data_IF_361879031444
#
_entry.id   IF_361879031444
#
_cell.length_a   1.000
_cell.length_b   1.000
_cell.length_c   1.000
_cell.angle_alpha   90.00
_cell.angle_beta   90.00
_cell.angle_gamma   90.00
#
_symmetry.space_group_name_H-M   'P 1'
#
loop_
_entity.id
_entity.type
_entity.pdbx_description
1 polymer ?
#
# COMPACT_ATOMS: atom_id res chain seq x y z
N UNK A 1 -6.81 -5.47 24.58
CA UNK A 1 -6.17 -4.56 25.89
C UNK A 1 -6.44 -5.27 26.55
N UNK A 2 -5.16 -6.11 27.25
CA UNK A 2 -5.27 -6.84 28.52
C UNK A 2 -4.35 -8.28 28.27
N UNK A 3 -3.41 -7.90 28.50
CA UNK A 3 -2.34 -9.18 29.27
C UNK A 3 -0.92 -8.50 28.60
N UNK A 4 -0.02 -7.58 29.18
CA UNK A 4 1.19 -7.40 29.59
C UNK A 4 1.81 -6.01 29.98
N UNK A 5 2.00 -6.03 31.37
CA UNK A 5 1.77 -4.98 32.28
C UNK A 5 3.54 -4.95 31.74
N UNK A 6 3.91 -4.27 30.30
CA UNK A 6 5.47 -3.93 29.57
C UNK A 6 5.14 -2.25 29.51
N UNK A 7 6.35 -1.97 29.85
CA UNK A 7 7.29 -0.35 29.67
C UNK A 7 7.22 -1.10 27.83
N UNK A 8 6.27 0.22 27.30
CA UNK A 8 6.04 0.39 25.95
C UNK A 8 7.42 1.02 25.09
N UNK A 9 8.26 1.21 26.02
CA UNK A 9 9.53 2.20 25.25
C UNK A 9 10.74 0.90 25.66
N UNK A 10 11.08 0.39 26.43
CA UNK A 10 11.78 -0.40 26.21
C UNK A 10 11.71 -1.86 26.80
N UNK A 11 10.85 -2.42 25.64
CA UNK A 11 10.59 -3.97 25.65
C UNK A 11 11.65 -5.34 25.60
N UNK A 12 11.64 -6.17 25.87
CA UNK A 12 12.49 -7.01 26.03
C UNK A 12 12.76 -7.68 24.20
N UNK A 13 13.42 -8.74 24.12
CA UNK A 13 13.69 -9.25 22.63
C UNK A 13 12.28 -10.04 22.22
N UNK A 14 12.07 -11.32 23.68
CA UNK A 14 10.98 -11.80 23.58
C UNK A 14 9.95 -11.28 23.10
N UNK A 15 9.63 -10.18 23.76
CA UNK A 15 7.88 -9.79 23.96
C UNK A 15 7.75 -9.08 22.56
N UNK A 16 8.59 -8.50 21.52
CA UNK A 16 8.55 -7.91 20.55
C UNK A 16 8.71 -9.53 19.44
N UNK A 17 9.23 -10.45 19.58
CA UNK A 17 8.81 -12.10 18.89
C UNK A 17 7.47 -12.41 19.17
N UNK A 18 7.38 -12.25 20.65
CA UNK A 18 5.93 -13.03 20.86
C UNK A 18 4.80 -12.14 20.22
N UNK A 19 5.05 -10.49 20.06
CA UNK A 19 3.98 -10.07 19.37
C UNK A 19 3.54 -10.25 18.07
N UNK A 20 5.09 -10.68 17.26
CA UNK A 20 5.23 -10.64 16.09
C UNK A 20 4.46 -11.97 15.27
N UNK A 21 4.95 -13.19 16.75
CA UNK A 21 4.40 -14.45 16.35
C UNK A 21 2.93 -14.79 16.33
N UNK A 22 2.41 -13.40 17.07
CA UNK A 22 0.97 -13.71 17.41
C UNK A 22 0.77 -12.98 16.19
N UNK A 23 1.14 -11.74 15.87
CA UNK A 23 0.78 -11.08 14.29
C UNK A 23 0.55 -12.57 12.93
N UNK A 24 1.87 -12.85 13.51
CA UNK A 24 1.82 -14.09 12.29
C UNK A 24 0.71 -15.39 12.65
N UNK A 25 0.32 -15.45 13.53
CA UNK A 25 -0.81 -16.66 14.01
C UNK A 25 -1.99 -16.10 13.86
N UNK A 26 -2.20 -14.71 13.86
CA UNK A 26 -3.55 -13.87 13.21
C UNK A 26 -3.82 -13.82 11.40
N UNK A 27 -2.89 -14.51 10.62
CA UNK A 27 -2.52 -14.34 9.42
C UNK A 27 -1.85 -13.03 8.91
N UNK A 28 -1.20 -12.17 9.61
CA UNK A 28 -0.71 -11.17 9.21
C UNK A 28 0.06 -11.55 7.49
N UNK A 29 0.44 -10.82 6.71
CA UNK A 29 1.42 -10.58 5.78
C UNK A 29 2.69 -10.62 6.27
N UNK A 30 3.67 -11.02 5.50
CA UNK A 30 4.60 -10.83 6.30
C UNK A 30 5.27 -8.81 6.19
N UNK A 31 4.48 -8.24 5.29
CA UNK A 31 5.21 -7.49 4.68
C UNK A 31 4.30 -6.34 5.70
N UNK A 32 3.02 -6.66 6.36
CA UNK A 32 2.59 -6.07 7.93
C UNK A 32 3.51 -6.44 8.73
N UNK A 33 4.26 -7.59 9.34
CA UNK A 33 5.13 -7.42 10.28
C UNK A 33 6.19 -6.66 10.11
N UNK A 34 6.58 -6.72 8.78
CA UNK A 34 7.85 -5.72 8.49
C UNK A 34 7.48 -4.54 8.77
N UNK A 35 6.12 -3.54 8.23
CA UNK A 35 5.67 -2.32 8.80
C UNK A 35 5.54 -2.13 9.96
N UNK A 36 5.08 -3.26 11.07
CA UNK A 36 4.86 -3.45 12.59
C UNK A 36 6.49 -3.13 13.08
N UNK A 37 7.47 -3.44 12.59
CA UNK A 37 9.29 -3.66 12.74
C UNK A 37 9.55 -2.10 12.54
N UNK A 38 9.20 -1.67 10.88
CA UNK A 38 9.63 -0.51 11.32
C UNK A 38 8.65 0.86 11.86
N UNK A 39 7.46 0.81 12.29
CA UNK A 39 7.03 1.59 13.41
C UNK A 39 7.61 1.22 14.59
N UNK A 40 7.75 0.36 15.62
CA UNK A 40 8.38 0.14 16.76
C UNK A 40 10.08 0.73 16.60
N UNK A 41 10.62 0.79 15.46
CA UNK A 41 12.18 1.16 15.21
C UNK A 41 11.97 2.88 15.62
N UNK A 42 10.68 3.53 15.19
CA UNK A 42 10.56 4.83 15.23
C UNK A 42 10.22 5.04 17.06
N UNK A 43 10.19 4.03 17.51
CA UNK A 43 9.57 4.66 19.34
C UNK A 43 10.89 4.10 19.82
N UNK A 44 11.12 2.80 19.67
CA UNK A 44 12.66 1.92 20.29
C UNK A 44 13.25 2.19 20.13
N UNK A 45 14.64 2.75 21.26
CA UNK A 45 15.62 2.85 20.96
C UNK A 45 16.11 1.36 21.21
N UNK A 46 17.07 0.30 20.50
CA UNK A 46 17.61 -0.79 20.97
C UNK A 46 19.33 -0.58 21.42
N UNK A 47 19.46 -0.86 22.56
CA UNK A 47 20.28 -0.94 22.74
C UNK A 47 22.04 -1.71 21.94
N UNK A 48 22.80 -0.93 21.39
CA UNK A 48 23.58 -1.60 20.71
C UNK A 48 23.51 -1.91 18.63
N UNK A 49 22.41 -1.19 19.07
CA UNK A 49 21.85 -1.22 17.17
C UNK A 49 21.03 -0.19 17.03
N UNK A 50 21.18 0.75 15.46
CA UNK A 50 21.02 1.61 14.75
C UNK A 50 19.19 1.51 14.67
N UNK A 51 18.75 0.33 14.85
CA UNK A 51 17.63 0.05 14.85
C UNK A 51 17.03 -1.34 15.31
N UNK A 52 16.01 -2.07 15.92
CA UNK A 52 15.54 -3.23 15.99
C UNK A 52 15.54 -3.75 14.72
N UNK A 53 14.77 -3.21 13.47
CA UNK A 53 14.69 -4.06 12.35
C UNK A 53 16.35 -4.67 12.13
N UNK A 54 17.65 -4.04 12.25
CA UNK A 54 18.65 -4.56 12.10
C UNK A 54 19.16 -5.45 13.13
N UNK A 55 18.22 -6.06 14.06
CA UNK A 55 18.57 -7.43 14.94
C UNK A 55 18.84 -8.82 14.31
N UNK A 56 19.65 -9.14 14.41
CA UNK A 56 19.78 -10.32 13.58
C UNK A 56 18.85 -11.29 13.44
N UNK A 57 17.92 -11.78 14.88
CA UNK A 57 16.71 -12.57 15.32
C UNK A 57 15.43 -12.19 14.71
N UNK A 58 15.03 -10.99 14.96
CA UNK A 58 14.04 -10.21 13.87
C UNK A 58 14.23 -10.32 12.47
N UNK A 59 15.08 -9.99 12.18
CA UNK A 59 15.81 -10.09 10.56
C UNK A 59 15.40 -11.78 10.22
N UNK A 60 15.87 -12.70 11.06
CA UNK A 60 15.56 -14.22 11.08
C UNK A 60 14.29 -14.98 10.95
N UNK A 61 13.57 -14.40 11.90
CA UNK A 61 11.86 -14.51 12.20
C UNK A 61 11.30 -13.80 10.93
N UNK A 62 11.10 -12.86 10.37
CA UNK A 62 10.74 -12.21 9.03
C UNK A 62 10.86 -12.98 8.05
N UNK A 63 12.23 -13.64 7.62
CA UNK A 63 12.72 -14.33 7.03
C UNK A 63 11.86 -15.97 7.11
N UNK A 64 11.65 -16.78 8.23
CA UNK A 64 10.93 -17.91 7.98
C UNK A 64 9.05 -17.28 8.12
N UNK A 65 8.63 -16.54 8.24
CA UNK A 65 7.26 -15.52 8.46
C UNK A 65 6.81 -15.42 6.94
N UNK A 66 8.64 -14.71 5.67
CA UNK A 66 8.04 -14.89 4.83
C UNK A 66 8.05 -16.21 3.69
N UNK A 67 8.88 -17.57 3.99
CA UNK A 67 9.42 -18.40 3.67
C UNK A 67 7.55 -19.52 4.05
N UNK A 68 7.35 -19.31 5.04
CA UNK A 68 5.78 -19.95 5.59
C UNK A 68 4.62 -19.36 4.94
N UNK A 69 4.72 -18.15 4.63
CA UNK A 69 3.38 -17.31 3.76
C UNK A 69 4.11 -16.30 2.65
N UNK A 70 4.06 -17.17 1.18
CA UNK A 70 5.24 -16.21 0.53
C UNK A 70 4.34 -15.17 0.33
N UNK A 71 4.48 -13.92 -0.77
CA UNK A 71 4.01 -12.94 -0.50
C UNK A 71 2.78 -13.45 -2.03
N UNK A 72 1.41 -13.46 -2.14
CA UNK A 72 0.58 -13.16 -3.07
C UNK A 72 1.12 -12.47 -4.14
N UNK A 73 1.84 -13.11 -5.47
CA UNK A 73 1.79 -12.05 -7.01
C UNK A 73 0.58 -11.79 -7.46
N UNK A 74 -0.19 -10.61 -7.12
CA UNK A 74 -1.32 -10.69 -7.73
C UNK A 74 -0.72 -9.80 -9.30
N UNK A 75 -0.93 -11.19 -10.74
CA UNK A 75 -0.51 -10.82 -11.74
C UNK A 75 -1.80 -10.34 -12.08
N UNK A 76 -2.03 -9.16 -12.60
CA UNK A 76 -2.96 -8.40 -13.59
C UNK A 76 -2.47 -8.39 -15.37
N UNK A 77 -3.98 -9.22 -15.84
CA UNK A 77 -3.63 -9.67 -17.11
C UNK A 77 -2.82 -8.20 -17.93
N UNK A 78 -1.60 -8.38 -18.91
CA UNK A 78 -1.02 -7.25 -19.81
C UNK A 78 -2.36 -6.87 -19.98
N UNK A 79 -2.59 -5.59 -19.96
CA UNK A 79 -3.82 -4.60 -20.74
C UNK A 79 -2.93 -3.37 -21.78
N UNK A 80 -3.48 -3.23 -22.67
CA UNK A 80 -3.29 -2.73 -24.31
C UNK A 80 -4.03 -1.78 -23.82
N UNK A 81 -2.92 -0.34 -24.01
CA UNK A 81 -3.32 0.92 -24.14
C UNK A 81 -3.97 1.18 -25.09
N UNK A 82 -3.60 1.02 -26.64
CA UNK A 82 -3.95 0.77 -27.71
C UNK A 82 -5.48 0.75 -27.51
N UNK A 83 -5.71 -0.96 -27.49
CA UNK A 83 -7.01 -1.86 -27.15
C UNK A 83 -7.95 -1.08 -26.29
N UNK A 84 -7.68 -0.25 -25.27
CA UNK A 84 -8.79 0.32 -24.29
C UNK A 84 -9.12 1.55 -25.02
N UNK A 85 -7.61 2.75 -25.51
CA UNK A 85 -8.30 4.10 -25.73
C UNK A 85 -9.17 3.45 -27.22
N UNK A 86 -9.05 2.62 -28.11
CA UNK A 86 -10.16 2.42 -29.51
C UNK A 86 -11.51 1.87 -29.35
N UNK A 87 -11.89 1.18 -27.65
CA UNK A 87 -12.69 0.90 -26.86
C UNK A 87 -13.61 1.72 -26.53
N UNK A 88 -12.87 3.00 -26.15
CA UNK A 88 -13.50 4.03 -25.74
C UNK A 88 -14.08 4.88 -26.92
N UNK A 89 -13.62 4.67 -28.03
CA UNK A 89 -14.20 5.46 -29.01
C UNK A 89 -15.78 4.70 -29.48
N UNK A 90 -16.27 3.60 -28.86
CA UNK A 90 -16.94 2.47 -29.39
C UNK A 90 -18.25 2.86 -28.31
N UNK A 91 -19.76 2.21 -28.69
CA UNK A 91 -20.58 1.80 -27.72
C UNK A 91 -19.88 1.42 -26.43
N UNK A 92 -20.43 1.10 -25.00
CA UNK A 92 -21.19 2.45 -24.61
C UNK A 92 -20.74 3.69 -24.64
N UNK A 93 -19.20 3.67 -24.35
CA UNK A 93 -18.77 5.51 -24.29
C UNK A 93 -18.89 6.36 -25.64
N UNK A 94 -19.73 6.07 -26.45
CA UNK A 94 -20.18 6.83 -27.66
C UNK A 94 -21.54 6.11 -27.86
N UNK A 95 -22.30 7.58 -28.34
CA UNK A 95 -22.35 8.66 -28.29
C UNK A 95 -22.42 9.74 -27.33
N UNK A 96 -21.45 10.86 -27.03
CA UNK A 96 -21.72 11.71 -26.12
C UNK A 96 -22.77 12.44 -25.39
N UNK A 97 -23.62 12.62 -27.04
CA UNK A 97 -24.99 12.89 -26.70
C UNK A 97 -26.03 12.30 -25.79
N UNK A 98 -25.40 10.85 -26.14
CA UNK A 98 -26.82 9.55 -25.15
C UNK A 98 -26.25 9.22 -23.82
N UNK A 99 -24.99 9.25 -23.75
CA UNK A 99 -24.28 8.51 -23.08
C UNK A 99 -24.04 9.03 -21.50
N UNK A 100 -24.53 7.64 -20.72
CA UNK A 100 -24.54 8.58 -19.20
C UNK A 100 -23.57 8.89 -18.55
N UNK A 101 -23.69 9.35 -17.80
CA UNK A 101 -22.70 10.61 -16.33
C UNK A 101 -22.11 10.22 -16.21
N UNK A 102 -22.38 8.24 -15.34
CA UNK A 102 -21.44 7.39 -14.94
C UNK A 102 -20.60 6.98 -16.22
N UNK A 103 -20.79 6.81 -17.16
CA UNK A 103 -19.57 6.33 -18.38
C UNK A 103 -18.68 7.28 -18.70
N UNK A 104 -19.34 8.19 -19.08
CA UNK A 104 -18.44 9.83 -19.59
C UNK A 104 -17.50 10.00 -18.43
N UNK A 105 -18.01 10.13 -16.89
CA UNK A 105 -16.96 9.96 -15.70
C UNK A 105 -15.72 9.11 -15.55
N UNK A 106 -15.93 7.82 -16.02
CA UNK A 106 -15.54 6.94 -16.19
C UNK A 106 -14.46 7.04 -17.09
N UNK A 107 -14.58 7.48 -18.42
CA UNK A 107 -14.20 7.89 -19.45
C UNK A 107 -13.28 8.60 -19.21
N UNK A 108 -13.86 9.90 -19.00
CA UNK A 108 -12.66 11.09 -18.62
C UNK A 108 -11.69 10.45 -17.19
N UNK A 109 -11.81 10.53 -16.20
CA UNK A 109 -11.02 9.92 -15.03
C UNK A 109 -10.05 9.03 -15.63
N UNK A 110 -10.47 8.12 -16.78
CA UNK A 110 -9.41 7.34 -17.22
C UNK A 110 -8.29 7.84 -17.92
N UNK A 111 -9.39 8.78 -18.85
CA UNK A 111 -8.07 9.58 -19.52
C UNK A 111 -6.88 10.21 -18.80
N UNK A 112 -7.76 11.02 -18.13
CA UNK A 112 -6.82 12.08 -16.80
C UNK A 112 -5.59 11.24 -16.06
N UNK A 113 -6.12 9.66 -15.44
CA UNK A 113 -5.53 8.73 -15.33
C UNK A 113 -3.95 9.13 -15.91
N UNK A 114 -4.55 8.45 -17.51
CA UNK A 114 -3.29 7.76 -18.15
C UNK A 114 -2.14 9.42 -18.46
N UNK A 115 -3.11 10.07 -18.47
CA UNK A 115 -2.04 11.19 -19.23
C UNK A 115 -1.44 11.75 -17.91
N UNK A 116 -1.70 12.21 -16.64
CA UNK A 116 -1.02 12.76 -15.97
C UNK A 116 -0.23 12.08 -14.74
N UNK A 117 0.20 10.87 -15.62
CA UNK A 117 0.42 10.01 -14.52
C UNK A 117 0.73 9.89 -12.90
N UNK A 118 -0.36 10.73 -12.42
CA UNK A 118 -0.80 10.58 -10.88
C UNK A 118 -1.53 9.49 -10.61
N UNK A 119 -0.58 9.08 -8.94
CA UNK A 119 -1.34 7.74 -8.17
C UNK A 119 -2.88 8.08 -8.18
N UNK A 120 -3.55 7.24 -7.82
CA UNK A 120 -5.66 7.46 -7.22
C UNK A 120 -5.30 8.33 -6.26
N UNK A 121 -4.75 8.95 -5.40
CA UNK A 121 -4.77 9.45 -4.43
C UNK A 121 -4.87 11.12 -4.41
N UNK A 122 -4.06 11.19 -5.78
CA UNK A 122 -3.05 12.50 -6.21
C UNK A 122 -4.96 13.23 -7.46
N UNK A 123 -5.08 12.05 -8.04
CA UNK A 123 -6.43 12.16 -9.01
C UNK A 123 -7.12 12.01 -8.16
N UNK A 124 -7.91 12.07 -7.00
CA UNK A 124 -8.98 12.39 -5.85
C UNK A 124 -8.57 13.31 -5.19
N UNK A 125 -7.69 14.41 -5.17
CA UNK A 125 -7.09 15.60 -4.63
C UNK A 125 -7.31 16.53 -6.22
N UNK A 126 -7.36 15.98 -7.29
CA UNK A 126 -7.05 16.76 -8.94
C UNK A 126 -8.86 17.96 -8.44
N UNK A 127 -8.47 19.30 -8.42
CA UNK A 127 -9.09 20.50 -8.53
C UNK A 127 -9.46 20.99 -9.60
N UNK A 128 -10.62 22.02 -10.19
CA UNK A 128 -10.73 22.81 -11.12
C UNK A 128 -10.37 24.00 -11.21
N UNK A 129 -10.00 24.07 -9.31
CA UNK A 129 -9.84 25.86 -9.36
C UNK A 129 -8.49 25.69 -9.32
N UNK A 130 -7.42 26.99 -9.71
CA UNK A 130 -6.11 27.54 -10.10
C UNK A 130 -5.08 27.19 -9.02
N UNK A 131 -6.09 28.21 -7.74
CA UNK A 131 -5.01 28.15 -6.62
C UNK A 131 -4.72 27.11 -5.72
N UNK A 132 -5.48 25.62 -5.95
CA UNK A 132 -5.41 24.44 -5.39
C UNK A 132 -4.23 23.50 -6.46
N UNK A 133 -3.94 23.50 -7.06
CA UNK A 133 -3.57 23.30 -8.45
C UNK A 133 -1.71 23.17 -8.32
N UNK A 134 -0.99 22.33 -7.39
CA UNK A 134 0.48 22.40 -7.52
C UNK A 134 1.19 22.13 -9.13
N UNK A 135 1.95 23.00 -9.18
CA UNK A 135 2.31 23.00 -10.63
C UNK A 135 3.14 21.77 -10.78
N UNK A 136 2.86 21.08 -11.97
CA UNK A 136 3.26 19.84 -12.86
C UNK A 136 4.66 20.93 -13.02
N UNK A 137 5.60 19.70 -12.06
CA UNK A 137 6.75 20.10 -11.99
C UNK A 137 8.03 19.32 -13.02
#
# INVERSE_FOLDING_TARGET
CGQSKLDPVNPSLSHVLEFLQDGLDKGLSPNTLRRQVAALASVINWKGYKSISHHPTIRSFLRGATNLCPPVVHRYPTWDLNKVLVALTKPPFEPLQSISLHLLSNKVAFLVAITSAHRVPELAACSVRQDLCFPFG
#
